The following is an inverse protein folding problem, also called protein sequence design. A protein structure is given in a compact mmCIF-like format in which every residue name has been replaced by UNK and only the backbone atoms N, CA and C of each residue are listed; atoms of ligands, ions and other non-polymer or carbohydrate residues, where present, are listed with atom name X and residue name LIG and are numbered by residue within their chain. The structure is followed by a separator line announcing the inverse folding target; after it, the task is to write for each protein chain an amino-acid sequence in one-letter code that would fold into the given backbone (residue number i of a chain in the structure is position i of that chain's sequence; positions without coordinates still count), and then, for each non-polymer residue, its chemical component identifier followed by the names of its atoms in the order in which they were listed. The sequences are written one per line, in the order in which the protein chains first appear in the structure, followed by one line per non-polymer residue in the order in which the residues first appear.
data_IF_132848749372
#
_entry.id   IF_132848749372
#
_cell.length_a   1.000
_cell.length_b   1.000
_cell.length_c   1.000
_cell.angle_alpha   90.00
_cell.angle_beta   90.00
_cell.angle_gamma   90.00
#
_symmetry.space_group_name_H-M   'P 1'
#
loop_
_entity.id
_entity.type
_entity.pdbx_description
1 polymer ?
#
# COMPACT_ATOMS: atom_id res chain seq x y z
N UNK A 1 13.36 9.59 5.30
CA UNK A 1 12.50 10.57 5.94
C UNK A 1 11.87 9.91 7.47
N UNK A 2 11.59 10.31 8.81
CA UNK A 2 10.50 9.65 9.90
C UNK A 2 9.53 10.58 9.97
N UNK A 3 8.61 9.87 10.24
CA UNK A 3 7.06 10.16 10.68
C UNK A 3 7.35 9.65 12.46
N UNK A 4 6.61 10.47 13.19
CA UNK A 4 6.26 9.78 14.89
C UNK A 4 4.94 10.04 14.83
N UNK A 5 3.70 9.65 15.31
CA UNK A 5 2.63 9.46 15.64
C UNK A 5 2.68 8.97 17.12
N UNK A 6 1.70 9.93 17.88
CA UNK A 6 1.55 9.38 19.31
C UNK A 6 0.18 9.52 19.13
N UNK A 7 0.03 8.03 19.67
CA UNK A 7 -1.01 7.35 19.84
C UNK A 7 -1.99 7.75 21.40
N UNK A 8 -3.00 7.92 21.92
CA UNK A 8 -3.84 7.49 23.23
C UNK A 8 -3.62 6.13 23.46
N UNK A 9 -3.64 6.22 24.75
CA UNK A 9 -3.07 4.86 25.67
C UNK A 9 -4.20 4.03 25.30
N UNK A 10 -5.76 4.58 25.17
CA UNK A 10 -6.78 3.55 25.10
C UNK A 10 -6.25 2.07 23.44
N UNK A 11 -5.40 3.34 22.49
CA UNK A 11 -5.46 2.48 21.53
C UNK A 11 -3.94 1.64 21.43
N UNK A 12 -3.39 1.62 22.66
CA UNK A 12 -2.52 0.37 23.19
C UNK A 12 -3.02 -0.95 23.03
N UNK A 13 -4.43 -1.36 23.43
CA UNK A 13 -4.90 -2.15 23.29
C UNK A 13 -5.04 -3.24 22.31
N UNK A 14 -4.84 -2.66 21.10
CA UNK A 14 -4.21 -3.25 19.74
C UNK A 14 -2.93 -4.41 20.01
N UNK A 15 -3.20 -5.36 19.29
CA UNK A 15 -1.49 -6.21 19.68
C UNK A 15 -0.88 -5.62 18.99
N UNK A 16 -0.81 -4.70 17.39
CA UNK A 16 -0.23 -3.94 16.91
C UNK A 16 -0.70 -2.85 16.01
N UNK A 17 -0.65 -1.28 17.27
CA UNK A 17 -1.49 -0.45 16.62
C UNK A 17 -0.61 0.39 15.19
N UNK A 18 1.18 0.21 15.63
CA UNK A 18 1.51 0.60 14.58
C UNK A 18 1.82 0.04 13.44
N UNK A 19 1.69 -1.16 13.07
CA UNK A 19 0.99 -1.65 11.73
C UNK A 19 -0.11 -1.66 11.36
N UNK A 20 -1.40 -1.46 12.30
CA UNK A 20 -2.39 -1.59 11.73
C UNK A 20 -2.71 -0.02 11.33
N UNK A 21 -2.01 1.22 11.37
CA UNK A 21 -2.01 2.91 11.17
C UNK A 21 -1.32 2.38 9.79
N UNK A 22 -0.12 2.01 9.91
CA UNK A 22 0.71 1.69 8.14
C UNK A 22 0.10 1.47 7.53
N UNK A 23 -0.67 0.37 7.67
CA UNK A 23 -1.46 -0.57 6.59
C UNK A 23 -3.25 0.20 6.27
N UNK A 24 -3.72 0.66 7.23
CA UNK A 24 -4.57 1.84 6.99
C UNK A 24 -3.84 2.75 6.02
N UNK A 25 -3.04 3.40 6.22
CA UNK A 25 -2.57 4.72 5.28
C UNK A 25 -2.01 3.98 4.02
N UNK A 26 -1.60 2.59 4.06
CA UNK A 26 -1.50 2.19 2.29
C UNK A 26 -2.42 2.05 2.19
N UNK A 27 -3.60 1.44 2.39
CA UNK A 27 -5.17 0.92 1.55
C UNK A 27 -5.50 2.74 1.78
N UNK A 28 -5.61 3.45 2.56
CA UNK A 28 -6.51 4.59 1.91
C UNK A 28 -5.25 5.30 0.84
N UNK A 29 -3.92 5.02 0.92
CA UNK A 29 -3.60 5.95 0.01
C UNK A 29 -3.52 5.34 -1.89
N UNK A 30 -3.58 3.68 -1.18
CA UNK A 30 -3.74 3.26 -3.03
C UNK A 30 -5.28 3.32 -3.59
N UNK A 31 -6.48 3.31 -2.11
CA UNK A 31 -7.43 4.07 -2.85
C UNK A 31 -7.75 5.22 -3.20
N UNK A 32 -6.88 6.08 -2.36
CA UNK A 32 -7.71 7.49 -3.44
C UNK A 32 -6.65 7.98 -4.61
N UNK A 33 -5.87 7.14 -4.98
CA UNK A 33 -4.82 6.98 -6.24
C UNK A 33 -3.36 7.62 -5.81
N UNK A 34 -3.34 8.13 -4.51
CA UNK A 34 -2.25 9.12 -4.03
C UNK A 34 -0.94 8.37 -3.70
N UNK A 35 -0.82 6.76 -3.88
CA UNK A 35 0.53 5.86 -3.47
C UNK A 35 -0.61 4.97 -4.76
N UNK A 36 0.75 4.84 -5.83
CA UNK A 36 0.81 3.75 -6.88
C UNK A 36 1.23 2.47 -5.93
N UNK A 37 0.76 1.38 -7.02
CA UNK A 37 1.24 -0.05 -6.47
C UNK A 37 2.45 -0.51 -5.96
N UNK A 38 3.29 0.04 -6.72
CA UNK A 38 4.63 0.05 -6.30
C UNK A 38 4.97 0.53 -4.82
N UNK A 39 4.40 2.38 -5.05
CA UNK A 39 4.66 2.98 -3.15
C UNK A 39 3.93 2.20 -2.17
N UNK A 40 2.86 1.81 -2.61
CA UNK A 40 1.79 1.08 -1.42
C UNK A 40 2.89 -0.78 -0.84
N UNK A 41 3.44 -1.42 -2.10
CA UNK A 41 3.59 -2.39 -1.48
C UNK A 41 5.50 -2.22 -0.80
N UNK A 42 6.11 -1.06 -1.22
CA UNK A 42 7.43 -0.61 -0.13
C UNK A 42 6.82 0.18 1.01
N UNK A 43 5.69 0.93 1.23
CA UNK A 43 5.06 1.04 2.46
C UNK A 43 4.98 -0.04 3.35
N UNK A 44 4.65 -1.07 2.71
CA UNK A 44 4.14 -2.10 3.95
C UNK A 44 5.30 -3.18 3.28
N UNK A 45 6.49 -2.96 3.45
CA UNK A 45 7.78 -4.49 3.01
C UNK A 45 7.26 -5.24 2.94
N UNK A 46 6.51 -5.06 1.41
CA UNK A 46 5.89 -6.15 0.17
C UNK A 46 7.21 -6.50 -0.72
N UNK A 47 7.54 -7.75 -1.36
CA UNK A 47 8.93 -8.19 -1.92
C UNK A 47 8.25 -8.27 -3.51
N UNK A 48 6.96 -8.82 -3.34
CA UNK A 48 5.85 -8.90 -4.59
C UNK A 48 4.74 -8.09 -5.01
N UNK A 49 4.39 -7.99 -5.91
CA UNK A 49 2.74 -7.50 -6.47
C UNK A 49 1.85 -8.37 -5.73
N UNK A 50 1.95 -10.12 -5.88
CA UNK A 50 1.19 -11.01 -5.54
C UNK A 50 0.67 -10.75 -4.24
N UNK A 51 2.02 -10.63 -3.22
CA UNK A 51 1.73 -10.21 -1.77
C UNK A 51 0.73 -9.01 -1.55
N UNK A 52 1.16 -7.69 -2.22
CA UNK A 52 0.21 -6.91 -2.25
C UNK A 52 -1.31 -7.19 -2.73
N UNK A 53 -1.33 -7.81 -3.60
CA UNK A 53 -2.72 -7.81 -4.11
C UNK A 53 -3.48 -9.18 -3.05
N UNK A 54 -2.85 -10.12 -2.13
CA UNK A 54 -3.47 -10.99 -1.45
C UNK A 54 -3.76 -10.21 -0.01
N UNK A 55 -2.82 -9.11 0.44
CA UNK A 55 -3.36 -8.12 1.19
C UNK A 55 -4.21 -7.56 0.66
N UNK A 56 -4.16 -6.43 -0.05
CA UNK A 56 -5.73 -5.79 -0.43
C UNK A 56 -7.12 -6.90 -0.89
N UNK A 57 -6.97 -7.63 -1.13
CA UNK A 57 -7.84 -9.03 -1.28
C UNK A 57 -8.44 -9.39 0.07
N UNK A 58 -7.58 -9.36 0.97
CA UNK A 58 -8.03 -9.90 2.44
C UNK A 58 -8.40 -8.55 2.96
N UNK A 59 -8.15 -6.98 2.89
CA UNK A 59 -8.50 -6.14 3.36
C UNK A 59 -9.79 -5.90 2.64
N UNK A 60 -10.45 -6.09 1.67
CA UNK A 60 -11.21 -5.96 0.90
C UNK A 60 -12.04 -4.74 0.05
N UNK A 61 -10.19 -4.45 -0.44
CA UNK A 61 -10.12 -3.24 -1.14
C UNK A 61 -10.33 -3.41 -2.59
N UNK A 62 -11.05 -4.08 -3.50
CA UNK A 62 -11.63 -4.24 -4.65
C UNK A 62 -12.03 -2.94 -5.39
N UNK A 63 -12.48 -1.79 -4.76
CA UNK A 63 -12.71 -0.93 -6.04
C UNK A 63 -11.41 -0.35 -6.63
N UNK A 64 -11.38 -0.78 -7.60
CA UNK A 64 -10.59 -0.05 -8.63
C UNK A 64 -9.38 -1.09 -8.62
N UNK A 65 -8.90 -1.99 -8.64
CA UNK A 65 -7.43 -2.88 -8.33
C UNK A 65 -7.07 -3.32 -9.81
N UNK A 66 -8.04 -3.48 -10.49
CA UNK A 66 -7.63 -3.30 -11.67
C UNK A 66 -8.13 -1.85 -13.12
N UNK A 67 -7.36 -0.69 -13.11
CA UNK A 67 -7.63 0.06 -14.25
C UNK A 67 -6.34 -0.15 -14.88
N UNK A 68 -5.88 -0.40 -16.36
CA UNK A 68 -4.78 -0.50 -17.15
C UNK A 68 -4.26 0.66 -16.64
N UNK A 69 -4.53 1.72 -16.69
CA UNK A 69 -3.21 2.92 -16.16
C UNK A 69 -1.83 2.18 -15.57
N UNK A 70 -2.60 1.21 -14.35
CA UNK A 70 -1.00 0.92 -13.77
C UNK A 70 0.10 0.39 -14.65
N UNK A 71 -0.61 -0.60 -15.68
CA UNK A 71 0.27 -1.33 -16.52
C UNK A 71 0.89 -0.39 -17.62
N UNK A 72 0.39 0.77 -17.79
CA UNK A 72 1.22 1.84 -18.46
C UNK A 72 2.70 2.52 -17.70
N UNK A 73 2.40 2.34 -16.32
CA UNK A 73 3.74 3.11 -15.81
C UNK A 73 4.52 1.69 -15.82
N UNK A 74 4.14 0.64 -15.58
CA UNK A 74 5.14 -0.53 -15.99
C UNK A 74 5.67 -0.89 -17.49
N UNK A 75 4.90 -0.57 -18.32
CA UNK A 75 5.98 -0.76 -19.45
C UNK A 75 6.93 0.32 -19.98
N UNK A 76 6.71 1.80 -19.33
CA UNK A 76 7.11 2.60 -19.28
C UNK A 76 9.13 2.79 -18.26
N UNK A 77 8.60 1.99 -17.64
CA UNK A 77 9.70 1.21 -17.03
C UNK A 77 11.01 0.22 -18.18
N UNK A 78 10.19 -0.46 -18.85
CA UNK A 78 11.06 -1.09 -19.37
C UNK A 78 11.67 -0.89 -20.89
N UNK A 79 10.68 -0.19 -21.54
CA UNK A 79 11.30 0.75 -22.16
C UNK A 79 12.80 1.65 -22.55
N UNK A 80 12.91 1.85 -20.94
CA UNK A 80 14.15 3.11 -20.98
C UNK A 80 15.49 2.39 -20.71
N UNK A 81 15.64 0.29 -21.28
CA UNK A 81 16.95 -0.26 -20.80
C UNK A 81 16.73 -0.67 -22.19
N UNK A 82 15.77 -0.46 -23.35
CA UNK A 82 16.15 -0.85 -25.05
C UNK A 82 17.04 -0.23 -25.35
#
# INVERSE_FOLDING_TARGET
MHITVQLPDDLTQHANPAREALEALAIEGYRSRTLSAYQTRLLLGFETRMELDSFLKEHEVWENSYNLDDLEKDTAGFERKG
#
